data_IF_765279139448
#
_entry.id   IF_765279139448
#
_cell.length_a   1.000
_cell.length_b   1.000
_cell.length_c   1.000
_cell.angle_alpha   90.00
_cell.angle_beta   90.00
_cell.angle_gamma   90.00
#
_symmetry.space_group_name_H-M   'P 1'
#
loop_
_entity.id
_entity.type
_entity.pdbx_description
1 polymer ?
#
# COMPACT_ATOMS: atom_id res chain seq x y z
N UNK A 1 9.35 9.74 -13.41
CA UNK A 1 9.23 8.47 -13.28
C UNK A 1 7.78 8.19 -13.68
N UNK A 2 7.43 7.24 -14.86
CA UNK A 2 5.85 7.17 -14.85
C UNK A 2 5.88 5.20 -14.32
N UNK A 3 5.01 5.28 -13.51
CA UNK A 3 4.66 3.75 -13.21
C UNK A 3 3.78 3.46 -13.75
N UNK A 4 3.99 2.09 -15.05
CA UNK A 4 3.08 1.77 -15.70
C UNK A 4 2.28 0.48 -14.88
N UNK A 5 1.08 0.56 -14.86
CA UNK A 5 0.07 1.37 -15.47
C UNK A 5 -0.03 2.53 -14.70
N UNK A 6 -1.08 3.95 -14.89
CA UNK A 6 -0.73 5.47 -14.16
C UNK A 6 -1.56 4.69 -13.40
N UNK A 7 -1.80 4.89 -12.05
CA UNK A 7 -2.90 5.13 -11.16
C UNK A 7 -3.04 6.15 -11.46
N UNK A 8 -5.05 5.65 -11.68
CA UNK A 8 -5.69 7.04 -12.12
C UNK A 8 -6.36 7.67 -10.84
N UNK A 9 -6.07 6.77 -9.73
CA UNK A 9 -6.72 7.16 -7.86
C UNK A 9 -5.85 7.85 -7.31
N UNK A 10 -4.71 8.70 -7.84
CA UNK A 10 -4.49 9.89 -7.05
C UNK A 10 -2.28 9.96 -7.52
N UNK A 11 -2.37 11.12 -6.61
CA UNK A 11 -0.94 11.65 -7.15
C UNK A 11 0.17 10.31 -6.54
N UNK A 12 1.23 9.77 -6.96
CA UNK A 12 2.21 9.31 -6.29
C UNK A 12 3.09 9.82 -5.34
N UNK A 13 2.85 9.55 -4.08
CA UNK A 13 3.84 10.34 -2.71
C UNK A 13 4.67 9.44 -2.07
N UNK A 14 5.72 10.48 -2.43
CA UNK A 14 7.06 9.88 -1.39
C UNK A 14 6.61 10.07 -0.15
N UNK A 15 6.25 9.48 0.88
CA UNK A 15 5.68 9.94 2.12
C UNK A 15 7.09 9.96 3.06
N UNK A 16 6.97 11.08 3.59
CA UNK A 16 8.52 11.71 4.77
C UNK A 16 8.38 10.52 6.26
N UNK A 17 7.92 9.81 6.32
CA UNK A 17 7.56 9.18 7.86
C UNK A 17 8.95 8.04 7.33
N UNK A 18 9.59 7.94 8.61
CA UNK A 18 11.06 6.92 8.72
C UNK A 18 10.91 5.86 8.32
N UNK A 19 9.98 5.22 8.42
CA UNK A 19 9.56 3.42 7.92
C UNK A 19 9.81 3.64 6.46
N UNK A 20 8.82 4.97 6.03
CA UNK A 20 8.56 5.04 4.27
C UNK A 20 9.62 5.19 4.13
N UNK A 21 10.70 5.92 4.17
CA UNK A 21 11.93 6.52 3.61
C UNK A 21 13.06 5.29 3.70
N UNK A 22 13.35 4.48 4.84
CA UNK A 22 13.65 3.47 5.20
C UNK A 22 13.33 2.33 4.24
N UNK A 23 12.46 2.33 3.85
CA UNK A 23 11.49 1.50 2.84
C UNK A 23 11.47 1.47 1.03
N UNK A 24 11.97 2.95 1.01
CA UNK A 24 12.06 3.68 0.14
C UNK A 24 10.63 3.35 -0.85
N UNK A 25 9.20 3.71 0.33
CA UNK A 25 8.12 3.28 -0.11
C UNK A 25 7.00 4.53 -1.16
N UNK A 26 7.29 4.61 -2.33
CA UNK A 26 6.24 5.32 -2.73
C UNK A 26 4.66 4.63 -2.85
N UNK A 27 3.79 5.98 -2.48
CA UNK A 27 2.66 5.48 -1.92
C UNK A 27 1.60 6.14 -2.64
N UNK A 28 0.41 5.47 -2.85
CA UNK A 28 -1.29 6.28 -3.68
C UNK A 28 -2.28 5.60 -3.01
N UNK A 29 -3.19 6.96 -2.54
CA UNK A 29 -4.10 6.73 -1.27
C UNK A 29 -5.62 6.48 -2.11
N UNK A 30 -5.57 5.40 -2.53
CA UNK A 30 -7.36 5.76 -3.17
C UNK A 30 -8.29 4.99 -1.89
N UNK A 31 -9.28 5.05 -2.16
CA UNK A 31 -10.51 4.61 -1.16
C UNK A 31 -10.26 3.04 -0.95
N UNK A 32 -10.45 2.58 -0.09
CA UNK A 32 -10.28 1.23 0.63
C UNK A 32 -11.97 0.18 -0.06
N UNK A 33 -12.96 1.76 -0.42
CA UNK A 33 -13.47 0.75 -1.17
C UNK A 33 -13.53 0.12 -2.13
N UNK A 34 -12.23 0.60 -3.20
CA UNK A 34 -11.94 0.36 -4.48
C UNK A 34 -10.37 -0.45 -4.13
N UNK A 35 -9.76 -1.04 -3.53
CA UNK A 35 -8.78 -1.82 -3.51
C UNK A 35 -9.69 -3.62 -3.15
N UNK A 36 -9.29 -3.96 -4.07
CA UNK A 36 -9.86 -5.54 -4.34
C UNK A 36 -8.13 -6.31 -4.10
N UNK A 37 -7.96 -7.03 -3.23
CA UNK A 37 -7.37 -7.92 -2.07
C UNK A 37 -7.55 -9.40 -3.09
N UNK A 38 -6.51 -10.09 -3.68
CA UNK A 38 -7.08 -11.03 -5.05
C UNK A 38 -6.57 -12.08 -3.94
N UNK A 39 -5.27 -11.86 -3.36
CA UNK A 39 -4.80 -12.94 -2.44
C UNK A 39 -3.66 -12.52 -1.06
N UNK A 40 -3.32 -13.29 -0.15
CA UNK A 40 -2.26 -12.63 0.82
C UNK A 40 -2.90 -12.07 1.92
N UNK A 41 -3.65 -11.12 1.77
CA UNK A 41 -3.98 -10.18 2.74
C UNK A 41 -4.13 -10.33 3.70
N UNK A 42 -4.90 -11.27 4.20
CA UNK A 42 -4.79 -12.30 5.84
C UNK A 42 -3.94 -12.91 6.19
N UNK A 43 -3.08 -12.97 5.38
CA UNK A 43 -1.37 -13.41 6.11
C UNK A 43 -0.52 -12.95 6.38
N UNK A 44 -1.02 -11.28 6.00
CA UNK A 44 -0.17 -10.23 6.27
C UNK A 44 0.27 -9.83 7.80
N UNK A 45 1.23 -9.65 8.13
CA UNK A 45 1.38 -8.71 9.50
C UNK A 45 1.68 -7.02 9.65
N UNK A 46 1.09 -6.34 10.27
CA UNK A 46 0.81 -5.04 10.91
C UNK A 46 1.73 -4.98 11.80
N UNK A 47 2.37 -3.68 11.91
CA UNK A 47 3.06 -2.88 12.50
C UNK A 47 2.90 -1.35 12.86
N UNK A 48 2.73 -0.67 14.18
CA UNK A 48 2.53 0.23 14.02
C UNK A 48 3.72 0.89 15.12
N UNK A 49 3.94 2.24 14.85
CA UNK A 49 5.23 3.13 15.56
C UNK A 49 4.92 4.31 15.99
N UNK A 50 5.18 4.77 16.92
CA UNK A 50 5.41 6.28 17.35
C UNK A 50 4.00 6.46 18.32
N UNK A 51 3.22 7.18 17.21
CA UNK A 51 1.94 7.56 17.83
C UNK A 51 0.67 6.19 17.82
N UNK A 52 1.18 5.48 16.99
CA UNK A 52 0.05 4.02 16.40
C UNK A 52 -1.02 4.61 15.46
N UNK A 53 -0.73 6.11 15.00
CA UNK A 53 -1.83 6.09 13.85
C UNK A 53 -2.42 5.43 12.78
N UNK A 54 -1.24 5.19 11.96
CA UNK A 54 -0.73 3.86 11.11
C UNK A 54 -0.17 2.51 11.05
N UNK A 55 -1.48 1.46 10.90
CA UNK A 55 -0.85 0.51 10.77
C UNK A 55 -0.11 0.02 9.07
N UNK A 56 1.25 -0.33 9.85
CA UNK A 56 2.05 -0.39 8.25
C UNK A 56 2.06 -1.99 7.91
N UNK A 57 1.31 -2.35 7.18
CA UNK A 57 1.17 -4.08 6.74
C UNK A 57 2.02 -4.19 5.73
N UNK A 58 2.69 -5.89 6.21
CA UNK A 58 4.09 -6.31 5.60
C UNK A 58 3.44 -7.46 5.23
N UNK A 59 4.37 -8.37 4.39
CA UNK A 59 4.66 -9.64 4.22
C UNK A 59 5.40 -10.14 5.41
N UNK A 60 5.10 -11.37 6.00
CA UNK A 60 5.69 -11.81 7.20
C UNK A 60 7.08 -12.82 6.53
N UNK A 61 6.88 -13.45 5.73
CA UNK A 61 7.71 -13.93 4.97
C UNK A 61 8.78 -13.23 4.19
N UNK A 62 9.04 -12.51 3.60
CA UNK A 62 9.96 -11.31 2.54
C UNK A 62 10.05 -10.26 3.55
N UNK A 63 9.48 -9.30 3.94
CA UNK A 63 9.25 -8.28 5.01
C UNK A 63 8.80 -6.99 3.80
N UNK A 64 8.32 -7.38 2.98
CA UNK A 64 8.19 -6.66 1.93
C UNK A 64 6.87 -5.39 2.80
N UNK A 65 7.16 -4.13 2.54
CA UNK A 65 5.76 -3.16 2.51
C UNK A 65 4.46 -2.92 1.79
N UNK A 66 3.26 -3.70 2.02
CA UNK A 66 2.30 -3.79 0.68
C UNK A 66 1.66 -2.23 1.10
N UNK A 67 0.94 -2.16 2.57
CA UNK A 67 -0.08 -0.95 3.05
C UNK A 67 0.18 -0.19 3.91
N UNK A 68 -0.63 0.93 4.23
CA UNK A 68 -1.15 1.37 5.26
C UNK A 68 -2.08 1.98 5.52
N UNK A 69 -2.95 1.51 6.71
CA UNK A 69 -3.50 1.90 7.25
C UNK A 69 -4.16 2.70 8.96
N UNK A 70 -5.02 3.80 8.40
CA UNK A 70 -5.20 4.77 9.49
C UNK A 70 -5.69 3.45 11.05
N UNK A 71 -5.35 3.65 11.96
CA UNK A 71 -6.35 3.50 13.58
C UNK A 71 -7.11 4.11 13.81
N UNK A 72 -6.90 5.27 13.58
CA UNK A 72 -7.76 6.92 13.53
C UNK A 72 -8.93 6.95 12.82
N UNK A 73 -10.55 6.81 13.36
CA UNK A 73 -11.24 7.26 12.65
C UNK A 73 -11.59 8.88 12.16
N UNK A 74 -10.72 9.25 12.59
CA UNK A 74 -10.83 10.82 12.37
C UNK A 74 -9.46 11.32 11.70
N UNK A 75 -8.67 10.44 11.06
CA UNK A 75 -7.56 10.61 9.79
C UNK A 75 -7.59 9.59 9.13
N UNK A 76 -7.85 10.23 7.99
CA UNK A 76 -7.65 9.57 6.68
C UNK A 76 -8.60 7.99 6.36
N UNK A 77 -9.33 7.70 7.23
CA UNK A 77 -10.02 6.73 7.77
C UNK A 77 -11.05 5.74 6.79
N UNK A 78 -11.09 6.77 5.60
CA UNK A 78 -11.51 6.04 4.35
C UNK A 78 -10.66 5.52 3.34
N UNK A 79 -9.41 6.47 3.62
CA UNK A 79 -8.23 5.62 3.22
C UNK A 79 -7.36 4.33 3.25
N UNK A 80 -6.84 4.05 2.08
CA UNK A 80 -5.34 3.16 2.41
C UNK A 80 -4.39 3.45 1.83
N UNK A 81 -2.97 3.15 2.02
CA UNK A 81 -2.04 3.78 1.53
C UNK A 81 -1.68 2.21 0.81
N UNK A 82 -1.22 2.68 -0.38
CA UNK A 82 -0.85 1.13 -1.39
C UNK A 82 0.82 1.96 -1.64
N UNK A 83 1.64 0.57 -1.50
CA UNK A 83 3.28 0.92 -1.82
C UNK A 83 3.35 0.24 -3.40
N UNK A 84 3.64 1.43 -4.19
CA UNK A 84 3.76 1.45 -5.99
C UNK A 84 5.17 1.22 -5.70
N UNK A 85 5.77 1.48 -5.24
CA UNK A 85 7.12 1.04 -5.75
C UNK A 85 8.00 -0.39 -5.49
N UNK A 86 7.37 -1.55 -5.52
CA UNK A 86 7.76 -2.92 -5.52
C UNK A 86 7.83 -3.48 -7.19
N UNK A 87 8.87 -3.79 -7.12
CA UNK A 87 9.66 -4.16 -8.21
C UNK A 87 8.21 -5.89 -8.67
N UNK A 88 7.95 -6.03 -9.60
CA UNK A 88 7.07 -6.87 -10.08
C UNK A 88 8.33 -7.85 -10.14
N UNK A 89 7.99 -9.50 -9.54
CA UNK A 89 8.70 -10.70 -9.44
C UNK A 89 10.13 -10.65 -8.62
N UNK A 90 10.18 -11.25 -7.72
CA UNK A 90 11.49 -12.13 -7.32
C UNK A 90 10.91 -13.11 -5.67
N UNK A 91 9.79 -12.74 -5.04
CA UNK A 91 9.87 -13.37 -4.04
C UNK A 91 8.38 -13.77 -3.56
N UNK A 92 7.61 -12.51 -3.89
CA UNK A 92 6.05 -12.36 -3.95
C UNK A 92 5.21 -11.71 -4.89
N UNK A 93 4.09 -12.72 -5.66
CA UNK A 93 3.52 -12.71 -6.85
C UNK A 93 2.83 -11.61 -6.63
N UNK A 94 3.28 -10.25 -5.63
CA UNK A 94 2.56 -8.78 -5.73
C UNK A 94 2.53 -7.82 -6.99
N UNK A 95 1.69 -8.28 -7.86
CA UNK A 95 1.39 -6.97 -8.87
C UNK A 95 0.02 -6.31 -8.73
N UNK A 96 0.49 -5.18 -9.20
CA UNK A 96 -0.75 -3.79 -9.07
C UNK A 96 -1.19 -4.20 -10.27
N UNK A 97 -2.47 -4.20 -10.35
CA UNK A 97 -3.26 -4.24 -11.66
C UNK A 97 -3.99 -2.88 -11.29
N UNK A 98 -4.92 -1.97 -12.32
CA UNK A 98 -5.09 -0.73 -12.31
C UNK A 98 -6.75 -1.68 -13.39
N UNK A 99 -7.79 -1.53 -12.58
CA UNK A 99 -8.88 -2.84 -12.96
C UNK A 99 -9.93 -1.94 -13.86
N UNK A 100 -11.26 -1.32 -13.75
CA UNK A 100 -12.04 -0.73 -14.22
C UNK A 100 -11.51 1.15 -13.80
N UNK A 101 -12.03 2.00 -14.61
CA UNK A 101 -11.69 3.45 -13.74
C UNK A 101 -11.95 3.59 -12.12
N UNK A 102 -10.71 3.46 -11.56
CA UNK A 102 -10.36 3.52 -10.07
C UNK A 102 -10.94 2.66 -8.94
N UNK A 103 -10.17 1.39 -9.60
CA UNK A 103 -9.89 0.46 -9.22
C UNK A 103 -8.51 -0.14 -8.85
N UNK A 104 -8.12 -0.61 -7.19
CA UNK A 104 -6.81 -0.97 -7.19
C UNK A 104 -6.87 -2.89 -6.90
N UNK A 105 -6.58 -3.33 -8.14
CA UNK A 105 -5.96 -5.11 -7.82
C UNK A 105 -4.67 -5.25 -6.83
N UNK A 106 -5.07 -5.87 -5.79
CA UNK A 106 -3.36 -6.17 -5.02
C UNK A 106 -3.63 -7.81 -5.24
N UNK A 107 -2.52 -8.60 -5.78
CA UNK A 107 -2.44 -9.71 -5.70
C UNK A 107 -1.21 -10.39 -4.88
#
# INVERSE_FOLDING_TARGET
MKLSPPVEDGPVTNCNCSICHINGALMVYPLESNITWESGFDEMKTYTFGQKRIAHTFCPTCGTSISGKSTDPNFFAHNRAINVSQPHELLCHFSYFTGPPGSIHVA
#
